data_IF_590130531302
#
_entry.id   IF_590130531302
#
_cell.length_a   1.000
_cell.length_b   1.000
_cell.length_c   1.000
_cell.angle_alpha   90.00
_cell.angle_beta   90.00
_cell.angle_gamma   90.00
#
_symmetry.space_group_name_H-M   'P 1'
#
loop_
_entity.id
_entity.type
_entity.pdbx_description
1 polymer ?
#
# COMPACT_ATOMS: atom_id res chain seq x y z
N UNK A 1 -7.41 -3.01 9.29
CA UNK A 1 -5.87 -1.98 9.99
C UNK A 1 -5.03 -1.90 8.74
N UNK A 2 -4.47 -0.66 8.23
CA UNK A 2 -3.67 -0.74 7.22
C UNK A 2 -1.72 -0.51 7.95
N UNK A 3 -1.19 -1.53 7.56
CA UNK A 3 0.36 -1.12 7.84
C UNK A 3 1.06 -1.43 6.69
N UNK A 4 2.30 -0.79 6.72
CA UNK A 4 3.61 -0.22 5.53
C UNK A 4 4.67 -0.86 5.45
N UNK A 5 5.33 -0.82 5.11
CA UNK A 5 6.85 -1.52 5.13
C UNK A 5 7.83 -0.82 3.68
N UNK A 6 8.57 -0.37 3.76
CA UNK A 6 9.36 -0.16 2.64
C UNK A 6 10.94 -0.39 3.24
N UNK A 7 11.50 -1.04 2.05
CA UNK A 7 12.50 -2.14 1.97
C UNK A 7 13.38 -1.22 1.03
N UNK A 8 15.07 -1.18 1.00
CA UNK A 8 15.57 -0.68 -0.06
C UNK A 8 16.91 -1.87 -0.61
N UNK A 9 17.28 -2.01 -1.07
CA UNK A 9 18.72 -2.75 -1.32
C UNK A 9 19.70 -2.30 -0.58
N UNK A 10 20.50 -3.76 -0.08
CA UNK A 10 21.40 -2.89 0.73
C UNK A 10 21.02 -2.82 2.31
N UNK A 11 20.09 -2.71 2.24
CA UNK A 11 19.52 -2.73 3.64
C UNK A 11 18.55 -3.94 4.07
N UNK A 12 18.80 -4.63 5.38
CA UNK A 12 18.49 -5.38 5.94
C UNK A 12 17.38 -5.72 6.84
N UNK A 13 17.20 -4.19 7.57
CA UNK A 13 15.77 -3.62 8.30
C UNK A 13 14.72 -2.98 7.05
N UNK A 14 13.44 -3.35 7.34
CA UNK A 14 12.22 -2.82 6.13
C UNK A 14 11.91 -0.80 7.84
N UNK A 15 11.80 -0.23 6.95
CA UNK A 15 11.17 1.14 7.36
C UNK A 15 9.92 1.02 7.62
N UNK A 16 9.20 1.03 8.92
CA UNK A 16 7.73 1.36 8.56
C UNK A 16 7.32 2.31 8.35
N UNK A 17 5.86 2.09 7.41
CA UNK A 17 5.55 3.83 6.81
C UNK A 17 4.39 4.09 7.38
N UNK A 18 4.15 5.32 8.02
CA UNK A 18 2.90 5.45 8.59
C UNK A 18 1.56 5.59 7.42
N UNK A 19 0.57 5.29 7.62
CA UNK A 19 -0.65 5.12 7.05
C UNK A 19 -1.30 5.93 6.26
N UNK A 20 -1.25 7.14 7.03
CA UNK A 20 -1.27 9.15 6.25
C UNK A 20 -0.12 9.35 5.29
N UNK A 21 1.07 8.62 5.33
CA UNK A 21 2.17 9.12 4.62
C UNK A 21 2.33 8.08 3.07
N UNK A 22 1.56 7.11 3.14
CA UNK A 22 1.33 6.05 1.91
C UNK A 22 1.65 6.74 0.71
N UNK A 23 0.81 7.41 0.21
CA UNK A 23 1.17 8.34 -1.02
C UNK A 23 2.44 8.92 -1.07
N UNK A 24 3.07 9.51 -0.35
CA UNK A 24 4.42 9.92 -0.67
C UNK A 24 5.87 9.09 -0.46
N UNK A 25 5.45 7.92 0.30
CA UNK A 25 6.02 6.37 0.45
C UNK A 25 6.18 5.97 -0.87
N UNK A 26 4.76 6.27 -1.24
CA UNK A 26 5.28 5.16 -2.70
C UNK A 26 5.92 6.00 -4.03
N UNK A 27 5.49 7.47 -3.84
CA UNK A 27 6.29 8.23 -5.08
C UNK A 27 7.79 8.45 -4.91
N UNK A 28 8.08 8.36 -3.28
CA UNK A 28 9.20 8.17 -2.98
C UNK A 28 10.22 6.81 -3.40
N UNK A 29 9.34 5.80 -3.25
CA UNK A 29 9.77 4.27 -3.77
C UNK A 29 9.75 4.21 -5.40
N UNK A 30 9.06 5.03 -5.89
CA UNK A 30 9.13 5.25 -7.23
C UNK A 30 9.93 5.46 -7.91
N UNK A 31 10.55 6.46 -7.36
CA UNK A 31 11.52 7.49 -7.87
C UNK A 31 13.19 6.67 -7.41
N UNK A 32 12.70 5.98 -6.21
CA UNK A 32 13.88 5.40 -6.20
C UNK A 32 14.44 3.79 -6.64
N UNK A 33 15.48 3.83 -7.40
CA UNK A 33 15.80 2.54 -8.46
C UNK A 33 15.55 0.90 -8.12
N UNK A 34 15.68 1.12 -6.76
CA UNK A 34 16.04 -0.02 -6.13
C UNK A 34 14.85 0.00 -4.41
N UNK A 35 14.24 0.05 -4.53
CA UNK A 35 13.08 0.23 -3.10
C UNK A 35 11.81 -1.03 -3.17
N UNK A 36 11.31 -1.31 -2.57
CA UNK A 36 10.32 -2.04 -2.63
C UNK A 36 9.21 -1.53 -1.33
N UNK A 37 7.70 -1.47 -1.77
CA UNK A 37 6.68 -1.30 -0.49
C UNK A 37 6.06 -2.02 -0.52
N UNK A 38 6.01 -2.82 0.83
CA UNK A 38 5.09 -3.55 0.90
C UNK A 38 3.87 -2.80 2.18
N UNK A 39 2.35 -3.23 1.78
CA UNK A 39 1.01 -2.78 2.18
C UNK A 39 0.82 -3.68 2.80
N UNK A 40 0.20 -3.60 3.70
CA UNK A 40 -0.85 -5.15 4.67
C UNK A 40 -1.62 -4.73 5.15
N UNK A 41 -2.99 -4.99 4.70
CA UNK A 41 -4.16 -4.84 5.26
C UNK A 41 -4.98 -5.76 6.00
N UNK A 42 -4.77 -5.72 7.25
CA UNK A 42 -6.14 -6.95 7.73
C UNK A 42 -7.27 -6.63 7.86
N UNK A 43 -8.05 -7.31 7.47
CA UNK A 43 -9.59 -7.12 7.21
C UNK A 43 -9.96 -6.07 6.70
N UNK A 44 -9.96 -5.16 5.69
CA UNK A 44 -10.12 -4.29 4.61
C UNK A 44 -11.66 -3.59 5.04
N UNK A 45 -11.94 -2.50 5.76
CA UNK A 45 -13.25 -1.88 5.45
C UNK A 45 -13.24 -1.69 4.13
N UNK A 46 -14.48 -1.02 3.40
CA UNK A 46 -15.15 -0.51 2.40
C UNK A 46 -14.28 0.87 2.11
N UNK A 47 -14.12 1.75 3.41
CA UNK A 47 -13.34 2.64 3.54
C UNK A 47 -11.33 2.84 3.66
N UNK A 48 -11.23 1.58 3.95
CA UNK A 48 -9.88 0.67 3.54
C UNK A 48 -9.81 0.90 2.36
N UNK A 49 -10.35 -0.08 1.71
CA UNK A 49 -10.39 -0.21 0.17
C UNK A 49 -10.49 1.16 -0.77
N UNK A 50 -11.41 1.61 -0.82
CA UNK A 50 -11.37 3.45 -1.31
C UNK A 50 -10.32 4.28 -1.30
N UNK A 51 -9.69 4.32 0.39
CA UNK A 51 -8.30 4.63 0.60
C UNK A 51 -7.25 4.20 -0.04
N UNK A 52 -7.37 3.10 -0.65
CA UNK A 52 -6.02 2.64 -0.93
C UNK A 52 -6.47 2.93 -2.45
N UNK A 53 -7.44 2.42 -2.99
CA UNK A 53 -8.09 3.09 -4.73
C UNK A 53 -7.73 4.50 -4.93
N UNK A 54 -7.58 5.58 -4.15
CA UNK A 54 -7.41 6.90 -3.99
C UNK A 54 -5.54 7.13 -4.13
N UNK A 55 -4.77 6.08 -3.41
CA UNK A 55 -3.53 5.87 -3.47
C UNK A 55 -2.52 5.38 -4.65
N UNK A 56 -3.35 4.19 -4.53
CA UNK A 56 -2.63 3.51 -5.77
C UNK A 56 -3.56 3.23 -6.88
N UNK A 57 -2.85 3.08 -8.11
CA UNK A 57 -3.66 2.96 -9.48
C UNK A 57 -3.73 1.60 -9.66
N UNK A 58 -4.63 1.12 -8.90
CA UNK A 58 -5.54 -0.18 -8.61
C UNK A 58 -6.51 -0.35 -10.30
N UNK A 59 -6.64 -1.39 -10.80
CA UNK A 59 -7.85 -1.27 -12.01
C UNK A 59 -9.22 -1.56 -11.06
N UNK A 60 -9.95 -0.78 -11.43
CA UNK A 60 -11.17 -0.94 -10.87
C UNK A 60 -11.82 -2.06 -10.94
N UNK A 61 -12.27 -3.05 -11.93
CA UNK A 61 -12.55 -4.22 -11.64
C UNK A 61 -11.58 -5.24 -10.33
N UNK A 62 -10.43 -4.97 -10.17
CA UNK A 62 -9.55 -5.71 -8.98
C UNK A 62 -10.48 -4.96 -7.77
N UNK A 63 -10.66 -3.68 -7.86
CA UNK A 63 -11.04 -3.00 -6.63
C UNK A 63 -12.47 -3.79 -6.06
N UNK A 64 -13.23 -3.65 -7.35
CA UNK A 64 -14.99 -4.57 -7.47
C UNK A 64 -14.48 -6.27 -6.50
N UNK A 65 -13.38 -6.88 -6.87
CA UNK A 65 -13.02 -8.53 -6.66
C UNK A 65 -12.59 -8.65 -5.18
N UNK A 66 -11.81 -7.34 -5.07
CA UNK A 66 -11.61 -7.11 -3.13
C UNK A 66 -12.92 -6.88 -2.44
N UNK A 67 -13.31 -5.95 -2.66
CA UNK A 67 -14.70 -5.76 -2.00
C UNK A 67 -15.86 -6.91 -2.17
N UNK A 68 -16.02 -7.63 -3.10
CA UNK A 68 -16.74 -9.00 -2.85
C UNK A 68 -16.11 -9.79 -2.50
N UNK A 69 -14.93 -10.23 -2.11
CA UNK A 69 -13.71 -11.10 -1.32
C UNK A 69 -13.85 -10.86 0.17
N UNK A 70 -14.02 -10.11 0.29
CA UNK A 70 -13.96 -9.06 2.05
C UNK A 70 -15.29 -8.89 2.55
N UNK A 71 -16.70 -9.31 1.77
CA UNK A 71 -18.00 -8.75 2.43
C UNK A 71 -18.46 -10.32 2.66
#
# INVERSE_FOLDING_TARGET
MIQAWRYRQGVEQAEPVDANTLSSALERSRAERCSLLRIDVAAPSAADLDALAATLPLHPLTLDDLRSANQ
#
